data_IF_828316384805
#
_entry.id   IF_828316384805
#
_cell.length_a   1.000
_cell.length_b   1.000
_cell.length_c   1.000
_cell.angle_alpha   90.00
_cell.angle_beta   90.00
_cell.angle_gamma   90.00
#
_symmetry.space_group_name_H-M   'P 1'
#
loop_
_entity.id
_entity.type
_entity.pdbx_description
1 polymer ?
#
# COMPACT_ATOMS: atom_id res chain seq x y z
N UNK A 1 2.89 -0.05 -8.96
CA UNK A 1 2.64 -0.89 -7.57
C UNK A 1 2.08 -0.01 -6.44
N UNK A 2 0.90 -0.52 -6.04
CA UNK A 2 0.41 -0.23 -4.75
C UNK A 2 0.16 -0.83 -3.18
N UNK A 3 0.61 -0.81 -2.25
CA UNK A 3 0.41 -1.30 -0.97
C UNK A 3 -0.39 -0.24 0.33
N UNK A 4 -1.12 -1.39 0.83
CA UNK A 4 -1.88 -1.00 2.24
C UNK A 4 -1.52 -1.73 3.62
N UNK A 5 -0.96 -1.01 4.15
CA UNK A 5 -0.44 -1.94 5.73
C UNK A 5 -1.40 -1.68 6.78
N UNK A 6 -1.48 -2.97 7.65
CA UNK A 6 -2.06 -2.79 8.55
C UNK A 6 -1.47 -3.35 9.65
N UNK A 7 -1.77 -3.40 10.77
CA UNK A 7 -0.84 -3.48 12.32
C UNK A 7 -0.21 -4.45 12.68
N UNK A 8 -0.72 -5.45 11.39
CA UNK A 8 0.15 -7.01 11.18
C UNK A 8 -0.03 -8.01 10.24
N UNK A 9 -0.94 -6.84 9.39
CA UNK A 9 -0.32 -7.36 7.49
C UNK A 9 0.06 -6.18 6.95
N UNK A 10 0.03 -6.85 5.21
CA UNK A 10 -0.19 -5.46 4.62
C UNK A 10 -0.28 -6.67 2.94
N UNK A 11 -1.28 -5.75 2.09
CA UNK A 11 -1.84 -6.05 0.97
C UNK A 11 -0.94 -5.14 -0.41
N UNK A 12 -0.85 -5.86 -1.32
CA UNK A 12 -0.34 -5.22 -2.49
C UNK A 12 -0.85 -5.41 -3.85
N UNK A 13 -0.80 -4.40 -5.12
CA UNK A 13 -0.86 -5.19 -6.15
C UNK A 13 -0.26 -4.53 -7.04
N UNK A 14 0.70 -4.90 -8.23
CA UNK A 14 1.32 -4.65 -8.89
C UNK A 14 0.67 -4.68 -10.23
N UNK A 15 0.82 -3.45 -11.06
CA UNK A 15 0.33 -3.20 -11.87
C UNK A 15 1.21 -2.26 -13.35
N UNK A 16 1.41 -3.28 -14.33
CA UNK A 16 2.40 -2.60 -15.45
C UNK A 16 1.72 -1.64 -16.24
N UNK A 17 1.04 -0.65 -15.46
CA UNK A 17 0.87 0.71 -16.31
C UNK A 17 0.83 1.70 -14.88
N UNK A 18 0.73 3.01 -15.47
CA UNK A 18 0.72 4.40 -14.29
C UNK A 18 -0.02 4.13 -13.76
N UNK A 19 -0.10 4.05 -12.29
CA UNK A 19 -1.14 4.22 -11.50
C UNK A 19 -2.01 5.51 -11.27
N UNK A 20 -3.20 5.21 -11.92
CA UNK A 20 -4.33 6.67 -12.04
C UNK A 20 -5.62 5.99 -10.93
N UNK A 21 -6.45 7.10 -11.03
CA UNK A 21 -7.80 6.52 -9.94
C UNK A 21 -8.64 5.19 -10.41
N UNK A 22 -8.33 4.52 -11.57
CA UNK A 22 -8.69 3.53 -11.65
C UNK A 22 -8.17 2.50 -10.51
N UNK A 23 -6.91 1.94 -11.42
CA UNK A 23 -5.89 1.03 -10.09
C UNK A 23 -5.62 1.92 -8.98
N UNK A 24 -6.44 2.77 -8.46
CA UNK A 24 -7.02 2.63 -7.01
C UNK A 24 -7.83 2.29 -6.66
N UNK A 25 -8.91 2.49 -7.30
CA UNK A 25 -10.49 1.59 -7.13
C UNK A 25 -10.53 0.52 -7.16
N UNK A 26 -9.70 -0.27 -8.21
CA UNK A 26 -9.20 -1.69 -8.01
C UNK A 26 -8.92 -1.81 -6.88
N UNK A 27 -7.85 -1.83 -6.38
CA UNK A 27 -6.79 -2.15 -4.95
C UNK A 27 -7.99 -1.55 -3.95
N UNK A 28 -8.48 -0.98 -3.75
CA UNK A 28 -9.32 -0.33 -2.66
C UNK A 28 -10.49 -1.91 -3.35
N UNK A 29 -11.28 -2.32 -3.93
CA UNK A 29 -12.13 -3.24 -4.23
C UNK A 29 -11.06 -4.56 -3.53
N UNK A 30 -10.18 -4.51 -3.80
CA UNK A 30 -8.99 -5.52 -3.58
C UNK A 30 -9.12 -5.75 -1.67
N UNK A 31 -9.10 -4.63 -1.32
CA UNK A 31 -9.22 -4.25 0.20
C UNK A 31 -10.52 -4.66 1.03
N UNK A 32 -11.77 -4.40 0.22
CA UNK A 32 -12.60 -4.96 0.70
C UNK A 32 -13.02 -6.05 0.44
N UNK A 33 -12.33 -7.05 -0.44
CA UNK A 33 -12.70 -8.30 -0.60
C UNK A 33 -11.95 -9.24 0.70
N UNK A 34 -10.95 -8.67 1.11
CA UNK A 34 -10.02 -9.91 1.70
C UNK A 34 -9.74 -8.96 3.06
N UNK A 35 -10.65 -8.13 3.48
CA UNK A 35 -10.61 -7.55 5.11
C UNK A 35 -11.93 -7.58 5.33
N UNK A 36 -12.22 -8.01 6.59
CA UNK A 36 -13.70 -7.83 7.38
C UNK A 36 -13.77 -7.01 7.57
N UNK A 37 -15.14 -6.37 7.98
CA UNK A 37 -15.10 -4.73 8.74
C UNK A 37 -15.42 -3.69 8.00
N UNK A 38 -15.66 -2.68 9.08
CA UNK A 38 -14.96 -1.05 8.48
C UNK A 38 -13.69 -0.99 7.91
N UNK A 39 -13.30 -0.03 7.11
CA UNK A 39 -12.04 -0.03 6.85
C UNK A 39 -11.50 1.87 6.98
N UNK A 40 -10.76 2.16 7.68
CA UNK A 40 -10.33 4.12 7.84
C UNK A 40 -8.97 3.97 7.08
N UNK A 41 -9.10 4.16 5.59
CA UNK A 41 -7.77 4.49 5.10
C UNK A 41 -7.22 5.91 5.48
N UNK A 42 -5.60 5.84 5.42
CA UNK A 42 -5.41 6.64 6.09
C UNK A 42 -3.82 7.09 5.04
N UNK A 43 -3.71 7.98 4.44
CA UNK A 43 -3.18 7.97 2.72
C UNK A 43 -2.46 9.61 2.41
N UNK A 44 -1.63 9.60 2.08
CA UNK A 44 -1.74 10.95 1.00
C UNK A 44 -2.09 11.89 0.35
N UNK A 45 -1.80 12.46 -0.05
CA UNK A 45 -2.83 13.57 -0.83
C UNK A 45 -2.53 13.60 -2.08
N UNK A 46 -2.00 12.17 -2.67
CA UNK A 46 -1.77 12.03 -4.01
C UNK A 46 -2.91 12.53 -5.17
N UNK A 47 -2.81 13.07 -6.31
CA UNK A 47 -4.26 13.03 -7.00
C UNK A 47 -4.93 12.19 -7.42
N UNK A 48 -4.53 11.13 -7.90
CA UNK A 48 -5.68 9.69 -7.62
C UNK A 48 -6.57 9.49 -6.46
N UNK A 49 -5.82 9.80 -4.97
CA UNK A 49 -6.14 9.66 -3.95
C UNK A 49 -7.29 10.94 -3.46
N UNK A 50 -7.37 11.89 -4.26
CA UNK A 50 -8.23 12.90 -4.08
C UNK A 50 -9.22 13.22 -5.23
N UNK A 51 -9.18 12.08 -6.47
CA UNK A 51 -9.92 12.53 -7.59
C UNK A 51 -11.22 12.37 -6.99
N UNK A 52 -12.36 13.29 -7.97
CA UNK A 52 -13.59 12.87 -7.68
C UNK A 52 -14.12 11.58 -7.78
N UNK A 53 -13.50 10.66 -8.82
CA UNK A 53 -13.96 9.12 -9.03
C UNK A 53 -13.56 8.19 -7.77
N UNK A 54 -12.24 8.87 -7.45
CA UNK A 54 -11.81 7.74 -5.88
C UNK A 54 -13.03 8.43 -4.98
N UNK A 55 -12.95 9.92 -4.84
CA UNK A 55 -13.97 9.96 -3.54
C UNK A 55 -15.11 9.21 -3.90
N UNK A 56 -16.05 9.74 -5.09
CA UNK A 56 -17.12 8.66 -4.86
C UNK A 56 -17.55 7.58 -4.72
N UNK A 57 -16.36 6.23 -5.13
CA UNK A 57 -16.58 5.15 -4.86
C UNK A 57 -16.22 4.72 -3.41
N UNK A 58 -15.41 5.64 -2.47
CA UNK A 58 -15.10 5.63 -0.99
C UNK A 58 -16.64 5.66 -0.44
N UNK A 59 -17.51 7.07 -1.20
CA UNK A 59 -18.74 7.44 -0.51
C UNK A 59 -19.84 6.26 -1.05
N UNK A 60 -19.81 5.71 -1.54
CA UNK A 60 -20.92 4.60 -2.45
C UNK A 60 -20.49 3.04 -1.59
N UNK A 61 -19.46 3.03 -0.90
CA UNK A 61 -19.17 1.64 0.18
C UNK A 61 -19.96 2.16 1.57
N UNK A 62 -20.85 3.24 1.38
CA UNK A 62 -21.99 3.37 2.64
C UNK A 62 -21.34 2.89 3.96
N UNK A 63 -20.01 4.11 4.29
CA UNK A 63 -19.31 3.84 5.65
C UNK A 63 -18.39 2.77 5.85
N UNK A 64 -18.47 1.53 5.31
CA UNK A 64 -17.81 0.75 5.24
C UNK A 64 -16.08 1.05 4.78
N UNK A 65 -16.29 1.94 4.14
CA UNK A 65 -14.74 2.57 3.73
C UNK A 65 -14.86 4.19 3.76
N UNK A 66 -14.10 4.45 4.62
CA UNK A 66 -13.38 6.06 5.28
C UNK A 66 -12.52 6.18 5.22
N UNK A 67 -11.96 7.78 4.75
CA UNK A 67 -10.32 8.13 4.57
C UNK A 67 -9.74 9.54 5.63
N UNK A 68 -9.00 9.66 5.56
CA UNK A 68 -8.08 10.69 6.67
C UNK A 68 -6.93 10.35 5.41
N UNK A 69 -6.10 12.09 5.38
CA UNK A 69 -5.11 12.76 4.87
C UNK A 69 -4.00 12.22 5.86
N UNK A 70 -3.07 11.90 5.54
CA UNK A 70 -1.53 12.31 6.05
C UNK A 70 -1.45 13.66 5.81
N UNK A 71 -0.47 14.51 6.78
CA UNK A 71 -0.23 16.05 6.33
C UNK A 71 0.90 16.07 5.41
N UNK A 72 0.37 17.19 4.70
CA UNK A 72 0.90 17.05 3.47
C UNK A 72 2.59 17.12 3.80
N UNK A 73 3.35 16.89 2.85
CA UNK A 73 4.97 16.64 3.18
C UNK A 73 5.80 15.93 4.16
N UNK A 74 4.64 14.97 4.87
CA UNK A 74 5.27 13.69 5.34
C UNK A 74 4.76 12.73 5.28
N UNK A 75 6.16 12.47 4.22
CA UNK A 75 6.19 10.73 4.21
C UNK A 75 6.59 9.63 5.31
N UNK A 76 7.18 10.62 5.99
CA UNK A 76 8.08 9.64 7.05
C UNK A 76 6.87 9.25 8.18
N UNK A 77 5.88 9.69 7.97
CA UNK A 77 4.53 9.29 8.70
C UNK A 77 3.76 7.94 8.17
N UNK A 78 4.12 7.77 7.04
CA UNK A 78 3.44 6.57 6.13
C UNK A 78 4.23 5.36 5.78
N UNK A 79 3.81 4.31 6.72
CA UNK A 79 4.46 2.95 7.47
C UNK A 79 4.73 2.30 5.57
N UNK A 80 3.89 2.82 4.71
CA UNK A 80 4.07 1.97 3.29
C UNK A 80 5.49 2.62 2.75
N UNK A 81 5.79 4.06 2.70
CA UNK A 81 6.96 4.20 2.74
C UNK A 81 8.47 3.12 2.81
N UNK A 82 8.36 2.90 3.95
CA UNK A 82 9.34 1.90 4.75
C UNK A 82 8.92 0.63 4.25
N UNK A 83 7.90 0.06 3.74
CA UNK A 83 7.92 -0.97 2.92
C UNK A 83 9.09 -1.19 1.51
N UNK A 84 8.92 0.12 1.00
CA UNK A 84 9.12 0.29 0.01
C UNK A 84 10.88 0.59 -0.09
N UNK A 85 10.82 1.59 0.93
CA UNK A 85 12.14 1.68 1.32
C UNK A 85 13.20 0.05 1.55
N UNK A 86 12.75 -1.00 2.18
CA UNK A 86 12.99 -2.61 3.03
C UNK A 86 13.21 -3.02 1.55
N UNK A 87 12.27 -3.16 0.50
CA UNK A 87 11.83 -3.82 -0.51
C UNK A 87 12.95 -3.43 -1.49
N UNK A 88 13.47 -2.02 -2.05
CA UNK A 88 14.24 -1.49 -2.62
C UNK A 88 16.13 -1.81 -2.31
N UNK A 89 15.72 -1.65 -0.68
CA UNK A 89 17.68 -2.51 -0.31
C UNK A 89 17.77 -3.45 0.11
N UNK A 90 16.91 -3.87 0.35
CA UNK A 90 17.03 -5.20 0.85
C UNK A 90 16.65 -6.48 0.38
N UNK A 91 15.84 -5.98 -0.56
CA UNK A 91 14.79 -7.42 -1.37
C UNK A 91 15.00 -7.44 -2.40
N UNK A 92 14.74 -6.41 -3.35
CA UNK A 92 15.10 -6.23 -5.13
C UNK A 92 16.69 -6.24 -5.53
N UNK A 93 17.76 -5.55 -4.75
CA UNK A 93 18.98 -6.07 -5.61
C UNK A 93 19.62 -7.89 -5.59
N UNK A 94 18.83 -8.31 -4.78
CA UNK A 94 19.32 -9.50 -4.77
C UNK A 94 18.30 -10.49 -6.18
N UNK A 95 17.66 -9.53 -7.13
CA UNK A 95 16.51 -10.22 -7.87
C UNK A 95 17.36 -10.12 -9.56
N UNK A 96 17.94 -10.62 -9.80
CA UNK A 96 18.64 -10.63 -11.44
C UNK A 96 17.51 -10.42 -12.59
N UNK A 97 16.65 -9.66 -12.39
CA UNK A 97 15.80 -9.23 -13.51
C UNK A 97 16.08 -9.55 -14.88
N UNK A 98 15.81 -10.06 -15.66
CA UNK A 98 15.62 -10.03 -17.31
C UNK A 98 14.79 -8.90 -18.13
N UNK A 99 13.65 -8.94 -17.58
CA UNK A 99 12.35 -7.66 -17.90
C UNK A 99 11.72 -7.46 -16.73
N UNK A 100 10.92 -6.52 -17.32
CA UNK A 100 9.45 -6.00 -16.39
C UNK A 100 8.71 -7.20 -15.72
N UNK A 101 8.56 -8.39 -16.33
CA UNK A 101 7.69 -9.58 -16.04
C UNK A 101 8.92 -10.22 -14.80
N UNK A 102 10.42 -10.29 -15.13
CA UNK A 102 10.88 -10.95 -14.18
C UNK A 102 10.79 -10.16 -12.55
N UNK A 103 10.76 -8.62 -13.09
CA UNK A 103 11.05 -7.45 -12.13
C UNK A 103 9.56 -7.95 -11.32
N UNK A 104 8.74 -8.07 -12.16
CA UNK A 104 7.18 -7.87 -10.76
C UNK A 104 7.28 -9.08 -10.75
N UNK A 105 7.61 -10.25 -10.65
CA UNK A 105 7.69 -11.57 -10.48
C UNK A 105 8.54 -11.36 -9.11
N UNK A 106 9.81 -11.09 -9.25
CA UNK A 106 10.74 -10.81 -7.96
C UNK A 106 10.02 -10.13 -6.73
N UNK A 107 9.68 -9.05 -7.60
CA UNK A 107 8.84 -8.07 -5.94
C UNK A 107 7.84 -8.59 -5.74
N UNK A 108 6.61 -9.64 -6.21
CA UNK A 108 5.94 -10.10 -5.79
C UNK A 108 6.47 -11.04 -5.04
N UNK A 109 7.24 -12.02 -4.86
CA UNK A 109 8.08 -13.14 -4.44
C UNK A 109 8.53 -12.32 -2.76
N UNK A 110 9.05 -11.18 -2.77
CA UNK A 110 9.50 -10.57 -1.65
C UNK A 110 8.90 -9.96 -0.77
N UNK A 111 7.44 -9.26 -1.55
CA UNK A 111 6.79 -8.94 -0.60
C UNK A 111 5.76 -10.14 0.26
N UNK A 112 5.80 -10.81 -0.74
CA UNK A 112 5.19 -12.44 -0.16
C UNK A 112 5.98 -12.59 1.43
N UNK A 113 7.49 -12.67 1.33
CA UNK A 113 8.13 -13.02 1.96
C UNK A 113 8.19 -12.10 3.37
N UNK A 114 8.14 -10.73 3.18
CA UNK A 114 7.97 -9.73 3.75
C UNK A 114 6.62 -9.69 4.65
N UNK A 115 5.52 -10.35 4.17
CA UNK A 115 4.24 -10.13 5.07
C UNK A 115 3.83 -11.91 6.02
N UNK A 116 5.00 -12.40 5.91
CA UNK A 116 5.57 -13.50 6.47
C UNK A 116 6.09 -13.33 7.58
N UNK A 117 6.57 -11.90 7.77
CA UNK A 117 7.25 -11.39 9.35
C UNK A 117 6.59 -10.05 9.64
N UNK A 118 5.82 -10.85 11.13
CA UNK A 118 5.10 -9.68 12.16
C UNK A 118 6.13 -8.61 12.17
N UNK A 119 7.20 -8.76 12.66
CA UNK A 119 8.12 -8.47 13.51
C UNK A 119 8.91 -6.74 12.56
N UNK A 120 9.02 -7.68 11.51
CA UNK A 120 9.17 -6.58 10.24
C UNK A 120 8.25 -5.27 10.04
N UNK A 121 6.58 -5.63 10.09
CA UNK A 121 5.50 -4.84 10.06
C UNK A 121 5.17 -4.40 11.17
N UNK A 122 5.75 -4.29 12.32
CA UNK A 122 5.73 -3.61 13.83
C UNK A 122 6.24 -3.07 13.29
N UNK A 123 7.93 -3.20 12.83
CA UNK A 123 8.96 -1.62 12.84
C UNK A 123 8.72 -0.99 11.93
N UNK A 124 8.06 -1.73 10.82
CA UNK A 124 7.50 -0.28 9.82
C UNK A 124 6.84 0.81 10.19
N UNK A 125 5.47 0.81 11.13
CA UNK A 125 4.53 1.27 12.00
C UNK A 125 5.63 1.96 13.17
N UNK A 126 6.27 1.44 14.22
CA UNK A 126 7.07 1.87 14.59
C UNK A 126 8.01 3.48 14.14
N UNK A 127 8.51 2.99 13.05
CA UNK A 127 9.62 3.96 12.61
C UNK A 127 8.69 4.82 11.81
N UNK A 128 7.22 4.86 11.70
CA UNK A 128 6.26 5.84 11.13
C UNK A 128 5.73 7.03 12.04
N UNK A 129 6.31 6.45 13.31
CA UNK A 129 5.65 6.99 14.78
C UNK A 129 4.12 7.25 14.62
N UNK A 130 3.38 6.85 14.20
CA UNK A 130 2.07 6.71 14.54
C UNK A 130 1.60 5.94 15.59
N UNK A 131 2.18 5.44 15.72
CA UNK A 131 2.23 4.27 17.06
C UNK A 131 2.82 4.41 18.02
N UNK A 132 3.30 4.76 19.10
CA UNK A 132 4.22 4.60 20.00
C UNK A 132 4.29 3.46 20.84
#
# INVERSE_FOLDING_TARGET
MIAGVTLWNFYFQIFERTIKSEQIIEFLKHLLRYIDGDILLIWDRLPAHRSLVTQQFIHDQKGRLTMEYLPPYAPELNPVEYIWAHCKHHELPNVCAKNLWDLGEGARRSLRRMRRRPRLITAFWKQASLFD
#
